data_IF_053785271537
#
_entry.id   IF_053785271537
#
_cell.length_a   1.000
_cell.length_b   1.000
_cell.length_c   1.000
_cell.angle_alpha   90.00
_cell.angle_beta   90.00
_cell.angle_gamma   90.00
#
_symmetry.space_group_name_H-M   'P 1'
#
loop_
_entity.id
_entity.type
_entity.pdbx_description
1 polymer ?
#
# COMPACT_ATOMS: atom_id res chain seq x y z
N UNK A 1 -5.99 8.53 3.79
CA UNK A 1 -6.18 7.93 2.60
C UNK A 1 -7.09 7.14 1.62
N UNK A 2 -7.32 7.67 0.70
CA UNK A 2 -8.69 7.55 -0.47
C UNK A 2 -8.38 6.24 -1.26
N UNK A 3 -9.58 4.98 -1.53
CA UNK A 3 -9.88 4.33 -2.25
C UNK A 3 -10.65 5.28 -3.25
N UNK A 4 -10.21 5.41 -4.52
CA UNK A 4 -10.93 5.74 -5.36
C UNK A 4 -11.87 4.78 -6.23
N UNK A 5 -13.05 5.10 -6.99
CA UNK A 5 -13.25 4.26 -7.60
C UNK A 5 -12.97 3.06 -8.17
N UNK A 6 -11.81 3.19 -8.92
CA UNK A 6 -11.21 2.84 -9.75
C UNK A 6 -10.15 1.44 -8.69
N UNK A 7 -10.07 1.84 -7.41
CA UNK A 7 -9.13 1.21 -6.72
C UNK A 7 -7.64 1.80 -6.53
N UNK A 8 -7.68 2.98 -7.25
CA UNK A 8 -6.85 4.13 -7.08
C UNK A 8 -6.43 4.82 -5.74
N UNK A 9 -5.27 4.75 -5.16
CA UNK A 9 -5.37 4.97 -4.07
C UNK A 9 -4.49 6.58 -3.86
N UNK A 10 -5.64 7.43 -3.10
CA UNK A 10 -5.09 8.72 -3.03
C UNK A 10 -4.39 8.97 -1.64
N UNK A 11 -2.81 8.47 -1.04
CA UNK A 11 -1.70 8.46 -0.32
C UNK A 11 -1.36 9.82 -0.60
N UNK A 12 -1.90 10.55 0.75
CA UNK A 12 -1.06 11.21 1.50
C UNK A 12 0.25 11.18 2.33
N UNK A 13 0.82 12.17 1.70
CA UNK A 13 3.16 12.14 2.12
C UNK A 13 3.29 12.05 3.69
N UNK A 14 4.16 12.26 4.01
CA UNK A 14 4.58 11.74 5.16
C UNK A 14 4.87 13.39 5.61
N UNK A 15 4.69 13.43 7.13
CA UNK A 15 5.00 14.52 7.83
C UNK A 15 6.08 14.49 8.47
N UNK A 16 6.59 15.47 8.78
CA UNK A 16 7.96 16.02 9.45
C UNK A 16 7.87 14.85 10.79
N UNK A 17 9.01 14.44 10.74
CA UNK A 17 8.91 13.41 11.78
C UNK A 17 8.46 14.06 13.43
N UNK A 18 7.62 13.25 14.39
CA UNK A 18 7.00 14.18 15.64
C UNK A 18 8.18 14.37 16.32
N UNK A 19 9.43 13.47 16.44
CA UNK A 19 10.43 13.89 17.88
C UNK A 19 11.10 15.66 16.98
N UNK A 20 10.79 16.02 16.04
CA UNK A 20 11.48 17.38 15.39
C UNK A 20 10.66 18.66 15.18
N UNK A 21 8.83 17.89 15.28
CA UNK A 21 8.26 18.76 15.27
C UNK A 21 6.57 18.05 15.92
N UNK A 22 6.39 18.43 17.17
CA UNK A 22 5.24 17.77 17.58
C UNK A 22 3.69 18.11 16.98
N UNK A 23 3.99 19.74 16.29
CA UNK A 23 2.81 19.96 15.67
C UNK A 23 3.22 19.78 14.07
N UNK A 24 3.71 18.86 13.91
CA UNK A 24 3.93 17.97 12.55
C UNK A 24 2.48 18.04 11.61
N UNK A 25 1.18 18.37 12.07
CA UNK A 25 -0.06 18.40 11.13
C UNK A 25 -0.46 19.85 10.96
N UNK A 26 0.47 20.73 11.90
CA UNK A 26 -0.16 22.45 10.92
C UNK A 26 1.11 22.75 10.29
N UNK A 27 2.52 21.86 10.29
CA UNK A 27 3.61 22.46 8.95
C UNK A 27 3.16 22.17 7.71
N UNK A 28 3.66 22.80 6.65
CA UNK A 28 4.26 21.86 4.90
C UNK A 28 4.44 21.09 4.94
N UNK A 29 4.28 20.01 4.15
CA UNK A 29 5.13 19.23 3.99
C UNK A 29 6.35 19.51 3.32
N UNK A 30 7.17 18.79 2.91
CA UNK A 30 8.56 19.15 2.27
C UNK A 30 8.78 18.50 1.25
N UNK A 31 9.82 18.61 0.12
CA UNK A 31 9.85 17.60 -1.07
C UNK A 31 12.05 17.70 -0.35
N UNK A 32 12.33 18.81 -0.18
CA UNK A 32 13.41 18.47 0.59
C UNK A 32 13.51 18.80 2.05
N UNK A 33 14.75 18.41 2.32
CA UNK A 33 15.53 18.73 4.21
C UNK A 33 15.76 20.26 4.05
N UNK A 34 16.29 20.85 5.02
CA UNK A 34 16.89 22.27 4.87
C UNK A 34 18.47 21.87 4.47
N UNK A 35 19.14 20.56 3.72
CA UNK A 35 20.35 20.39 3.57
C UNK A 35 20.14 20.40 2.03
N UNK A 36 18.94 20.31 1.44
CA UNK A 36 18.92 20.17 0.34
C UNK A 36 18.26 18.97 -0.04
N UNK A 37 18.51 17.97 0.15
CA UNK A 37 18.37 16.51 -0.04
C UNK A 37 17.25 16.30 -0.22
N UNK A 38 16.79 15.44 -0.90
CA UNK A 38 15.30 14.58 -1.35
C UNK A 38 14.81 13.77 0.26
N UNK A 39 13.65 14.74 0.70
CA UNK A 39 12.80 13.58 1.37
C UNK A 39 11.99 12.82 0.76
N UNK A 40 11.72 12.22 1.60
CA UNK A 40 10.59 10.55 0.79
C UNK A 40 9.22 11.00 0.25
N UNK A 41 8.64 12.25 0.55
CA UNK A 41 8.18 12.69 -0.10
C UNK A 41 8.63 13.53 -1.35
N UNK A 42 10.04 14.34 -1.73
CA UNK A 42 10.83 14.39 -2.63
C UNK A 42 11.15 12.98 -3.75
N UNK A 43 11.41 12.45 -3.39
CA UNK A 43 11.81 10.87 -4.43
C UNK A 43 10.14 10.41 -4.79
N UNK A 44 9.58 10.34 -3.84
CA UNK A 44 8.25 10.07 -4.77
C UNK A 44 7.53 11.10 -5.57
N UNK A 45 7.72 12.06 -5.15
CA UNK A 45 7.46 12.99 -6.68
C UNK A 45 8.16 12.84 -7.24
N UNK A 46 9.89 13.06 -7.19
CA UNK A 46 10.37 13.00 -8.61
C UNK A 46 10.58 11.82 -9.24
N UNK A 47 9.87 10.56 -8.79
CA UNK A 47 9.28 9.58 -9.71
C UNK A 47 8.11 9.47 -10.19
N UNK A 48 7.21 9.83 -9.81
CA UNK A 48 6.24 10.12 -10.41
C UNK A 48 6.25 11.58 -11.72
N UNK A 49 6.83 11.88 -11.51
CA UNK A 49 6.85 13.34 -12.67
C UNK A 49 8.12 12.61 -13.48
N UNK A 50 9.12 11.41 -13.39
CA UNK A 50 9.88 11.03 -14.29
C UNK A 50 9.08 10.11 -15.18
N UNK A 51 7.74 9.26 -14.62
CA UNK A 51 6.95 8.39 -15.45
C UNK A 51 5.74 9.41 -15.93
N UNK A 52 5.07 10.18 -15.76
CA UNK A 52 4.43 11.60 -16.41
C UNK A 52 5.24 11.83 -17.27
N UNK A 53 6.16 12.12 -17.34
CA UNK A 53 6.91 12.41 -18.69
C UNK A 53 8.10 11.57 -19.71
N UNK A 54 7.22 10.58 -18.76
CA UNK A 54 7.55 9.10 -20.21
C UNK A 54 9.13 9.01 -19.77
N UNK A 55 10.12 9.29 -18.90
CA UNK A 55 11.44 9.10 -18.60
C UNK A 55 11.74 7.91 -18.20
N UNK A 56 10.97 7.52 -17.24
CA UNK A 56 10.90 6.06 -16.30
C UNK A 56 9.54 5.48 -16.68
N UNK A 57 9.68 4.02 -16.33
CA UNK A 57 8.67 3.39 -16.11
C UNK A 57 8.13 3.46 -14.74
N UNK A 58 6.69 3.21 -14.22
CA UNK A 58 5.99 3.46 -13.08
C UNK A 58 7.01 2.95 -11.91
N UNK A 59 7.24 3.49 -10.57
CA UNK A 59 7.78 3.12 -9.53
C UNK A 59 6.51 2.24 -9.13
N UNK A 60 7.22 0.77 -8.78
CA UNK A 60 6.51 -0.14 -7.82
C UNK A 60 6.56 -0.21 -6.93
N UNK A 61 5.11 0.09 -5.46
CA UNK A 61 4.85 0.35 -4.53
C UNK A 61 4.39 -0.98 -4.36
N UNK A 62 4.50 -1.51 -2.96
CA UNK A 62 4.29 -2.56 -2.18
C UNK A 62 2.88 -1.63 -1.02
N UNK A 63 1.89 -2.01 -1.29
CA UNK A 63 0.69 -1.10 -0.04
C UNK A 63 0.68 -2.11 0.91
N UNK A 64 0.56 -1.49 2.39
CA UNK A 64 0.41 -2.03 3.11
C UNK A 64 -1.10 -0.91 3.69
N UNK A 65 -2.26 -2.04 4.12
CA UNK A 65 -3.36 -1.39 4.84
C UNK A 65 -3.05 -1.96 6.58
N UNK A 66 -3.29 -1.00 7.32
CA UNK A 66 -3.26 -1.36 9.11
C UNK A 66 -4.56 -1.68 9.50
N UNK A 67 -4.97 -2.86 9.83
CA UNK A 67 -6.55 -2.82 10.41
C UNK A 67 -6.40 -2.51 12.00
N UNK A 68 -5.12 -2.70 12.75
CA UNK A 68 -5.20 -2.41 14.02
C UNK A 68 -4.16 -2.35 14.50
N UNK A 69 -3.47 -2.11 15.70
CA UNK A 69 -2.14 -1.92 16.35
C UNK A 69 -1.93 -3.48 15.55
N UNK A 70 -0.52 -4.09 15.02
CA UNK A 70 0.29 -5.11 15.10
C UNK A 70 -0.36 -6.02 14.16
N UNK A 71 -1.40 -5.24 13.00
CA UNK A 71 -1.97 -6.17 11.98
C UNK A 71 -2.45 -5.19 10.74
N UNK A 72 -1.87 -6.17 9.64
CA UNK A 72 -2.07 -5.24 8.31
C UNK A 72 -2.19 -5.99 7.42
N UNK A 73 -2.59 -5.76 6.10
CA UNK A 73 -3.32 -6.38 5.45
C UNK A 73 -1.96 -6.12 4.28
N UNK A 74 -1.69 -7.34 3.49
CA UNK A 74 -0.96 -6.88 2.31
C UNK A 74 -1.84 -6.43 0.68
N UNK A 75 -2.06 -5.34 0.54
CA UNK A 75 -2.69 -5.21 -0.64
C UNK A 75 -2.00 -5.69 -2.23
N UNK A 76 -0.88 -5.79 -1.77
CA UNK A 76 0.17 -6.16 -3.08
C UNK A 76 0.54 -4.96 -3.82
N UNK A 77 1.03 -4.74 -5.36
CA UNK A 77 1.77 -3.46 -5.99
C UNK A 77 0.80 -2.91 -6.56
N UNK A 78 1.36 -1.45 -6.48
CA UNK A 78 0.58 -0.46 -7.09
C UNK A 78 1.61 0.05 -8.18
N UNK A 79 1.36 0.21 -9.23
CA UNK A 79 2.34 1.61 -9.85
C UNK A 79 2.14 3.27 -9.26
N UNK A 80 3.30 4.22 -8.84
CA UNK A 80 2.77 5.39 -8.84
C UNK A 80 3.17 6.06 -10.39
N UNK A 81 1.72 6.48 -10.19
CA UNK A 81 1.30 7.37 -11.36
C UNK A 81 1.19 8.74 -11.78
N UNK A 82 0.98 9.55 -10.51
CA UNK A 82 1.21 11.24 -10.19
C UNK A 82 1.30 11.16 -9.53
N UNK A 83 1.47 12.63 -9.24
CA UNK A 83 1.57 13.00 -7.82
C UNK A 83 1.53 14.85 -7.73
N UNK A 84 0.83 15.13 -6.80
CA UNK A 84 0.28 17.07 -6.80
C UNK A 84 0.38 17.48 -5.33
N UNK A 85 0.51 18.62 -5.33
CA UNK A 85 0.52 19.16 -4.21
C UNK A 85 -1.23 19.79 -3.99
N UNK A 86 -1.43 19.22 -2.65
CA UNK A 86 -3.15 19.72 -2.16
C UNK A 86 -3.10 20.97 -0.97
N UNK A 87 -3.61 21.71 -0.72
CA UNK A 87 -3.84 23.04 0.23
C UNK A 87 -4.88 22.45 0.87
N UNK A 88 -4.45 22.10 2.25
CA UNK A 88 -6.39 21.66 3.49
C UNK A 88 -5.56 22.94 3.82
N UNK A 89 -7.01 23.31 4.43
CA UNK A 89 -7.28 24.59 5.59
C UNK A 89 -6.20 24.81 6.20
N UNK A 90 -5.11 24.28 6.43
CA UNK A 90 -3.76 24.51 7.64
C UNK A 90 -2.58 24.33 6.89
N UNK A 91 -2.61 23.85 5.84
CA UNK A 91 -1.24 23.73 5.17
C UNK A 91 -0.96 23.29 3.93
N UNK A 92 -0.16 22.97 3.03
CA UNK A 92 0.22 22.19 1.82
C UNK A 92 0.57 20.77 2.50
N UNK A 93 0.04 19.86 1.48
CA UNK A 93 0.47 18.26 1.39
C UNK A 93 0.87 18.07 0.32
N UNK A 94 1.58 16.50 0.25
CA UNK A 94 1.51 15.77 -1.03
C UNK A 94 0.81 15.14 -1.00
N UNK A 95 0.13 14.37 -2.43
CA UNK A 95 -0.96 13.43 -2.70
C UNK A 95 -0.11 12.72 -3.54
N UNK A 96 -0.34 11.50 -3.90
CA UNK A 96 0.57 10.61 -4.53
C UNK A 96 -0.86 9.44 -5.14
N UNK A 97 -1.17 9.09 -6.60
CA UNK A 97 -2.01 8.28 -7.04
C UNK A 97 -1.32 7.11 -7.05
N UNK A 98 -1.33 5.88 -6.33
CA UNK A 98 -1.50 4.81 -6.62
C UNK A 98 -2.17 3.56 -7.15
N UNK A 99 -1.85 3.17 -8.49
CA UNK A 99 -2.76 2.17 -9.34
C UNK A 99 -2.74 0.90 -9.53
N UNK A 100 -3.31 0.03 -8.93
CA UNK A 100 -3.34 -1.24 -8.46
C UNK A 100 -2.59 -1.63 -9.86
N UNK A 101 -1.32 -2.89 -9.59
CA UNK A 101 -0.65 -2.90 -10.79
C UNK A 101 -1.70 -4.68 -10.50
N UNK A 102 -1.79 -4.89 -12.08
CA UNK A 102 -2.56 -6.31 -11.86
C UNK A 102 -2.36 -6.66 -13.69
N UNK A 103 -1.91 -7.94 -13.59
CA UNK A 103 -1.09 -8.15 -14.77
C UNK A 103 -2.83 -8.85 -15.94
N UNK A 104 -3.53 -7.99 -15.92
CA UNK A 104 -5.06 -8.29 -17.19
C UNK A 104 -4.66 -6.89 -17.60
N UNK A 105 -5.86 -7.51 -19.18
CA UNK A 105 -6.19 -5.90 -19.38
C UNK A 105 -7.37 -5.22 -19.13
N UNK A 106 -6.77 -3.85 -19.36
CA UNK A 106 -8.00 -3.02 -18.73
C UNK A 106 -9.71 -3.01 -18.94
N UNK A 107 -9.81 -3.34 -19.86
CA UNK A 107 -11.09 -4.10 -21.20
C UNK A 107 -11.71 -4.95 -20.71
N UNK A 108 -11.04 -5.99 -19.72
CA UNK A 108 -11.84 -6.97 -19.09
C UNK A 108 -12.95 -6.88 -18.05
N UNK A 109 -14.07 -7.33 -18.19
CA UNK A 109 -14.81 -7.25 -16.91
C UNK A 109 -14.03 -7.87 -15.52
N UNK A 110 -13.55 -9.28 -16.33
CA UNK A 110 -12.70 -9.59 -14.65
C UNK A 110 -12.11 -8.88 -14.13
N UNK A 111 -10.88 -7.88 -15.09
CA UNK A 111 -10.29 -6.80 -14.18
C UNK A 111 -11.32 -5.94 -13.11
N UNK A 112 -12.15 -5.37 -13.59
CA UNK A 112 -13.10 -4.74 -12.84
C UNK A 112 -13.60 -5.38 -11.31
N UNK A 113 -14.48 -6.89 -11.83
CA UNK A 113 -14.34 -7.11 -10.52
C UNK A 113 -13.47 -7.75 -9.90
N UNK A 114 -11.85 -8.08 -10.57
CA UNK A 114 -10.78 -7.74 -9.60
C UNK A 114 -10.70 -6.97 -8.51
N UNK A 115 -10.29 -5.44 -9.24
CA UNK A 115 -10.26 -4.09 -8.66
C UNK A 115 -11.48 -4.01 -6.94
N UNK A 116 -12.76 -4.18 -7.48
CA UNK A 116 -13.81 -4.74 -5.96
C UNK A 116 -13.40 -5.61 -5.33
N UNK A 117 -13.12 -6.79 -5.84
CA UNK A 117 -12.47 -7.72 -4.59
C UNK A 117 -11.18 -7.87 -4.03
N UNK A 118 -10.31 -7.37 -4.30
CA UNK A 118 -8.91 -7.23 -3.81
C UNK A 118 -8.93 -6.89 -2.45
N UNK A 119 -10.09 -6.23 -1.53
CA UNK A 119 -10.20 -6.08 -0.14
C UNK A 119 -10.47 -7.27 -0.03
N UNK A 120 -9.83 -8.00 1.42
CA UNK A 120 -9.80 -9.78 2.14
C UNK A 120 -11.48 -9.21 2.89
N UNK A 121 -12.69 -9.46 2.60
CA UNK A 121 -13.62 -9.45 3.74
C UNK A 121 -13.19 -9.67 4.95
N UNK A 122 -13.79 -8.99 6.30
CA UNK A 122 -14.20 -8.98 7.67
C UNK A 122 -14.05 -10.71 8.08
N UNK A 123 -14.94 -11.54 7.11
CA UNK A 123 -15.36 -13.08 7.37
C UNK A 123 -14.54 -13.76 7.30
N UNK A 124 -13.44 -13.55 5.78
CA UNK A 124 -11.96 -14.52 5.63
C UNK A 124 -11.48 -13.83 6.39
N UNK A 125 -10.89 -12.76 6.83
CA UNK A 125 -9.90 -12.10 7.99
C UNK A 125 -9.78 -12.86 9.21
N UNK A 126 -11.45 -13.07 9.88
CA UNK A 126 -11.72 -13.95 11.12
C UNK A 126 -10.82 -15.42 10.98
N UNK A 127 -11.75 -15.93 9.99
CA UNK A 127 -11.44 -17.71 9.78
C UNK A 127 -10.09 -17.33 9.51
N UNK A 128 -9.13 -16.60 8.95
CA UNK A 128 -8.20 -16.83 8.67
C UNK A 128 -7.25 -16.72 9.91
N UNK A 129 -7.54 -16.14 10.94
CA UNK A 129 -7.23 -15.39 12.16
C UNK A 129 -7.37 -16.68 13.14
N UNK A 130 -8.58 -16.91 13.00
CA UNK A 130 -8.85 -18.33 14.09
C UNK A 130 -7.92 -19.85 13.28
N UNK A 131 -7.83 -19.59 12.23
CA UNK A 131 -7.47 -20.63 11.32
C UNK A 131 -5.89 -20.98 11.74
N UNK A 132 -5.08 -19.64 11.66
CA UNK A 132 -3.59 -19.75 12.01
C UNK A 132 -3.43 -19.27 13.43
N UNK A 133 -4.40 -19.30 14.71
CA UNK A 133 -4.23 -19.02 16.12
C UNK A 133 -3.44 -17.45 16.14
N UNK A 134 -3.94 -16.19 15.33
CA UNK A 134 -3.47 -15.41 15.55
C UNK A 134 -1.73 -15.17 15.23
N UNK A 135 -1.01 -16.10 14.44
CA UNK A 135 0.60 -16.36 14.72
C UNK A 135 0.83 -16.14 13.01
N UNK A 136 2.30 -15.90 12.72
CA UNK A 136 2.74 -16.08 11.87
C UNK A 136 2.98 -18.04 11.16
N UNK A 137 2.69 -18.27 10.56
CA UNK A 137 2.32 -19.52 9.79
C UNK A 137 3.99 -20.06 9.60
N UNK A 138 4.85 -19.65 9.78
CA UNK A 138 6.18 -19.85 9.19
C UNK A 138 6.89 -20.14 10.19
N UNK A 139 6.47 -19.04 11.33
CA UNK A 139 7.39 -19.03 12.26
C UNK A 139 6.90 -19.08 13.99
N UNK A 140 5.64 -18.84 14.07
CA UNK A 140 4.64 -18.65 15.26
C UNK A 140 4.85 -17.49 16.01
N UNK A 141 5.31 -16.11 15.05
CA UNK A 141 5.76 -14.71 15.65
C UNK A 141 3.55 -14.17 15.87
N UNK A 142 3.77 -13.89 16.74
CA UNK A 142 2.42 -13.14 17.15
C UNK A 142 2.65 -10.82 16.61
N UNK A 143 3.58 -10.98 16.24
CA UNK A 143 3.89 -9.61 16.42
C UNK A 143 4.02 -9.03 15.07
N UNK A 144 3.43 -7.64 14.49
CA UNK A 144 3.21 -7.36 13.20
C UNK A 144 3.04 -8.25 12.23
N UNK A 145 1.37 -9.15 12.33
CA UNK A 145 1.13 -9.52 11.66
C UNK A 145 0.42 -9.32 10.26
N UNK A 146 0.57 -9.67 9.03
CA UNK A 146 -0.26 -9.14 8.10
C UNK A 146 -0.85 -10.77 7.38
N UNK A 147 -1.97 -10.28 7.07
CA UNK A 147 -2.83 -10.88 6.16
C UNK A 147 -2.24 -10.74 4.32
N UNK A 148 -1.68 -12.03 4.23
CA UNK A 148 -1.36 -12.50 2.55
C UNK A 148 -1.62 -13.10 1.43
N UNK A 149 -1.69 -12.66 0.67
CA UNK A 149 -2.39 -13.75 -0.59
C UNK A 149 -1.13 -15.19 -0.86
N UNK A 150 -1.62 -16.11 -0.49
CA UNK A 150 -0.69 -17.53 -0.72
C UNK A 150 -0.40 -17.39 -2.61
N UNK A 151 -1.22 -16.96 -3.17
CA UNK A 151 -1.36 -17.13 -4.70
C UNK A 151 -1.41 -15.42 -4.79
N UNK A 152 -0.89 -14.62 -5.44
CA UNK A 152 -0.86 -13.31 -5.65
C UNK A 152 -1.71 -12.93 -5.86
N UNK A 153 -2.54 -11.34 -5.30
CA UNK A 153 -3.65 -10.98 -6.44
C UNK A 153 -3.72 -10.80 -7.66
N UNK A 154 -2.32 -10.08 -7.91
CA UNK A 154 -2.11 -9.48 -8.86
C UNK A 154 -2.27 -10.74 -10.13
N UNK A 155 -1.99 -12.01 -9.92
CA UNK A 155 -1.87 -13.38 -10.41
C UNK A 155 -2.94 -14.10 -10.57
N UNK A 156 -4.19 -13.53 -10.08
CA UNK A 156 -5.81 -14.05 -10.08
C UNK A 156 -5.86 -14.83 -8.85
N UNK A 157 -5.34 -14.71 -7.29
CA UNK A 157 -5.38 -14.77 -6.35
C UNK A 157 -6.78 -14.49 -5.93
N UNK A 158 -7.62 -15.06 -5.36
CA UNK A 158 -8.82 -14.68 -4.38
C UNK A 158 -8.16 -13.74 -3.20
N UNK A 159 -9.08 -12.93 -2.56
CA UNK A 159 -9.55 -12.03 -1.72
C UNK A 159 -10.45 -12.90 -0.86
N UNK A 160 -11.41 -13.51 -1.50
CA UNK A 160 -12.31 -14.23 -0.84
C UNK A 160 -12.66 -15.71 -0.27
N UNK A 161 -11.21 -16.36 -0.04
CA UNK A 161 -11.38 -17.42 -0.18
C UNK A 161 -10.42 -17.78 1.00
N UNK A 162 -10.94 -18.11 1.83
CA UNK A 162 -9.56 -18.04 3.35
C UNK A 162 -8.18 -18.85 2.61
N UNK A 163 -8.46 -19.86 2.37
CA UNK A 163 -7.31 -21.05 1.86
C UNK A 163 -6.72 -20.46 0.67
N UNK A 164 -6.56 -19.16 0.28
CA UNK A 164 -5.95 -18.41 -0.14
C UNK A 164 -5.28 -17.55 0.63
N UNK A 165 -5.88 -17.35 1.57
CA UNK A 165 -4.93 -16.04 2.64
C UNK A 165 -4.11 -16.85 4.06
N UNK A 166 -3.18 -16.18 4.52
CA UNK A 166 -2.45 -16.74 5.22
C UNK A 166 -2.04 -16.02 6.31
N UNK A 167 -1.53 -15.74 7.49
CA UNK A 167 -0.62 -15.02 8.55
C UNK A 167 0.28 -15.18 8.32
N UNK A 168 1.53 -13.70 7.93
CA UNK A 168 2.64 -13.63 7.93
C UNK A 168 2.96 -12.74 8.79
N UNK A 169 4.23 -12.87 10.05
CA UNK A 169 4.97 -11.81 10.54
C UNK A 169 5.84 -10.75 9.01
N UNK A 170 5.65 -9.99 9.38
CA UNK A 170 6.31 -8.64 8.48
C UNK A 170 7.65 -8.83 7.86
N UNK A 171 8.66 -9.82 8.48
CA UNK A 171 9.67 -10.03 8.18
C UNK A 171 9.40 -11.54 7.00
N UNK A 172 8.85 -12.18 7.07
CA UNK A 172 8.25 -13.39 6.48
C UNK A 172 7.74 -12.96 5.01
N UNK A 173 6.56 -11.66 5.36
CA UNK A 173 5.56 -11.42 4.42
C UNK A 173 6.76 -10.13 3.42
N UNK A 174 7.41 -10.11 3.55
CA UNK A 174 8.31 -8.91 2.72
C UNK A 174 9.49 -10.18 2.73
N UNK A 175 9.95 -10.92 3.08
CA UNK A 175 11.01 -12.05 2.31
C UNK A 175 10.31 -12.89 1.31
N UNK A 176 9.03 -12.74 1.39
CA UNK A 176 8.03 -13.75 0.33
C UNK A 176 7.87 -12.94 -1.10
N UNK A 177 7.54 -11.80 -1.18
CA UNK A 177 7.14 -10.33 -1.68
C UNK A 177 6.63 -11.01 -2.35
N UNK A 178 6.11 -10.80 -4.00
CA UNK A 178 5.06 -11.42 -5.25
C UNK A 178 6.13 -12.69 -6.04
N UNK A 179 6.97 -13.11 -4.96
CA UNK A 179 7.74 -14.37 -5.49
C UNK A 179 6.25 -15.72 -4.77
N UNK A 180 6.23 -16.81 -5.99
CA UNK A 180 6.08 -18.31 -5.78
C UNK A 180 7.32 -18.74 -5.19
#
# INVERSE_FOLDING_TARGET
DHILEDGVIEYEGDDIPANLNPQKKLVNQSLLTPSGIPTENGKFFQAALDYKHGVKEPSQIQVYRKLRKGIWVDMGFYDLIDAYEKKDDKRKVFKFLLKPKIDLKESDQEYLDLLHNRQIPGEVQKEVYERDRGKCVKCGSVENLHFDHIVPFSKGGSSKIAKNIQLLCARHNLKKGAKF
#
